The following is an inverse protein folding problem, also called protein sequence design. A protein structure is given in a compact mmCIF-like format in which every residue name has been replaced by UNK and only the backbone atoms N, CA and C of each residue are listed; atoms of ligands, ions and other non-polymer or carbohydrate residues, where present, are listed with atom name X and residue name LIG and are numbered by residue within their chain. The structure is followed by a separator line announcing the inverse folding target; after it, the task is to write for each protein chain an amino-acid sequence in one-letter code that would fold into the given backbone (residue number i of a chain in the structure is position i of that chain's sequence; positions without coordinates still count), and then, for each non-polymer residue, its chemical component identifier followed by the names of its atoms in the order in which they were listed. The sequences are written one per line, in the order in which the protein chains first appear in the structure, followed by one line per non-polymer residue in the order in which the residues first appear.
data_IF_398035626859
#
_entry.id   IF_398035626859
#
_cell.length_a   1.000
_cell.length_b   1.000
_cell.length_c   1.000
_cell.angle_alpha   90.00
_cell.angle_beta   90.00
_cell.angle_gamma   90.00
#
_symmetry.space_group_name_H-M   'P 1'
#
loop_
_entity.id
_entity.type
_entity.pdbx_description
1 polymer ?
#
# COMPACT_ATOMS: atom_id res chain seq x y z
N UNK A 1 11.36 30.07 -3.22
CA UNK A 1 11.97 29.05 -2.11
C UNK A 1 10.67 28.87 -1.37
N UNK A 2 10.27 29.71 -0.44
CA UNK A 2 9.32 29.91 0.60
C UNK A 2 7.68 29.62 0.42
N UNK A 3 7.00 30.16 -0.48
CA UNK A 3 6.12 30.10 -1.62
C UNK A 3 5.94 28.62 -2.20
N UNK A 4 6.67 27.79 -2.48
CA UNK A 4 6.50 26.87 -3.18
C UNK A 4 6.72 25.87 -2.02
N UNK A 5 7.61 25.80 -1.67
CA UNK A 5 7.31 25.10 0.19
C UNK A 5 6.11 24.74 0.52
N UNK A 6 5.38 26.13 1.13
CA UNK A 6 4.03 26.40 1.56
C UNK A 6 3.33 25.50 0.62
N UNK A 7 3.28 25.67 -0.66
CA UNK A 7 2.26 25.19 -1.56
C UNK A 7 2.26 23.59 -1.35
N UNK A 8 3.23 22.95 -1.68
CA UNK A 8 4.11 21.82 -1.13
C UNK A 8 3.31 21.09 0.62
N UNK A 9 3.33 22.20 1.05
CA UNK A 9 3.20 21.01 2.49
C UNK A 9 1.72 21.54 2.60
N UNK A 10 0.53 22.55 1.74
CA UNK A 10 -0.56 22.57 1.64
C UNK A 10 -1.56 21.25 0.81
N UNK A 11 -0.97 20.99 -0.28
CA UNK A 11 -0.95 19.57 -0.74
C UNK A 11 -1.17 18.89 -0.08
N UNK A 12 0.28 18.28 0.89
CA UNK A 12 0.35 17.35 1.63
C UNK A 12 -0.68 17.07 2.29
N UNK A 13 -1.23 18.16 3.28
CA UNK A 13 -2.36 18.04 3.96
C UNK A 13 -3.37 17.51 3.54
N UNK A 14 -4.32 17.74 2.23
CA UNK A 14 -5.18 18.01 1.38
C UNK A 14 -5.01 16.62 1.68
N UNK A 15 -4.19 16.11 0.89
CA UNK A 15 -3.78 14.25 0.32
C UNK A 15 -4.34 13.63 1.91
N UNK A 16 -3.56 14.31 3.44
CA UNK A 16 -3.53 13.49 4.33
C UNK A 16 -5.12 13.20 4.73
N UNK A 17 -5.82 14.26 4.82
CA UNK A 17 -7.25 14.87 5.12
C UNK A 17 -8.16 13.80 4.20
N UNK A 18 -7.87 13.71 2.81
CA UNK A 18 -8.22 12.84 2.02
C UNK A 18 -8.50 11.22 2.47
N UNK A 19 -7.36 10.90 2.91
CA UNK A 19 -7.31 9.51 3.62
C UNK A 19 -8.14 9.38 5.06
N UNK A 20 -8.03 10.49 5.51
CA UNK A 20 -9.18 10.84 6.86
C UNK A 20 -10.30 10.79 6.48
N UNK A 21 -10.66 11.65 5.77
CA UNK A 21 -12.31 11.71 4.97
C UNK A 21 -12.97 10.35 4.50
N UNK A 22 -11.90 9.64 3.31
CA UNK A 22 -12.04 8.44 2.48
C UNK A 22 -12.22 7.25 3.71
N UNK A 23 -11.70 7.50 4.78
CA UNK A 23 -12.04 6.07 6.20
C UNK A 23 -13.62 6.37 6.76
N UNK A 24 -13.77 7.36 6.64
CA UNK A 24 -14.78 8.00 7.66
C UNK A 24 -16.38 7.95 6.25
N UNK A 25 -16.12 8.12 5.39
CA UNK A 25 -17.09 8.23 4.73
C UNK A 25 -17.07 7.51 3.36
N UNK A 26 -15.87 6.69 3.25
CA UNK A 26 -16.13 6.16 2.03
C UNK A 26 -15.75 6.56 0.61
N UNK A 27 -14.84 6.55 -0.40
CA UNK A 27 -14.44 6.86 -1.27
C UNK A 27 -16.11 7.40 -2.66
N UNK A 28 -17.02 6.27 -2.46
CA UNK A 28 -18.39 6.48 -3.26
C UNK A 28 -19.14 7.54 -2.89
N UNK A 29 -19.20 8.31 -1.52
CA UNK A 29 -19.65 9.42 -0.90
C UNK A 29 -18.40 10.50 -0.81
N UNK A 30 -17.62 9.99 -0.77
CA UNK A 30 -16.36 11.44 -0.87
C UNK A 30 -16.81 12.45 -1.52
N UNK A 31 -16.99 13.63 -0.92
CA UNK A 31 -16.59 15.17 -1.87
C UNK A 31 -15.72 16.07 -1.11
N UNK A 32 -15.45 17.03 -2.01
CA UNK A 32 -14.37 18.03 -1.89
C UNK A 32 -14.69 19.19 -0.62
N UNK A 33 -16.13 18.98 -0.19
CA UNK A 33 -16.17 19.63 1.31
C UNK A 33 -16.29 18.75 2.30
N UNK A 34 -16.26 17.02 2.61
CA UNK A 34 -15.87 16.58 3.24
C UNK A 34 -14.17 16.31 3.52
N UNK A 35 -13.25 16.48 2.33
CA UNK A 35 -12.04 16.82 2.43
C UNK A 35 -11.91 18.30 2.78
N UNK A 36 -12.45 19.24 2.72
CA UNK A 36 -12.18 20.37 3.19
C UNK A 36 -12.63 20.73 4.56
N UNK A 37 -13.73 20.29 5.09
CA UNK A 37 -13.57 20.05 6.42
C UNK A 37 -12.59 19.08 7.45
N UNK A 38 -12.48 18.31 7.37
CA UNK A 38 -11.29 17.71 7.54
C UNK A 38 -9.73 18.17 7.48
N UNK A 39 -9.89 19.23 6.50
CA UNK A 39 -8.28 19.74 6.44
C UNK A 39 -8.79 21.04 7.24
N UNK A 40 -9.87 21.57 7.84
CA UNK A 40 -10.14 22.67 8.28
C UNK A 40 -9.74 24.18 7.28
N UNK A 41 -11.04 23.66 6.09
CA UNK A 41 -10.50 24.69 5.04
C UNK A 41 -11.87 25.15 4.83
N UNK A 42 -12.00 25.81 3.64
CA UNK A 42 -13.28 25.82 2.81
C UNK A 42 -13.20 24.71 1.99
N UNK A 43 -14.29 24.57 0.89
CA UNK A 43 -14.54 24.09 0.15
C UNK A 43 -13.53 25.16 -1.22
N UNK A 44 -13.80 26.37 -1.21
CA UNK A 44 -12.94 26.95 -2.45
C UNK A 44 -11.58 27.35 -2.11
N UNK A 45 -10.88 27.26 -0.78
CA UNK A 45 -9.80 26.95 -0.28
C UNK A 45 -8.87 25.25 -0.84
N UNK A 46 -9.88 24.78 -1.38
CA UNK A 46 -9.07 23.27 -2.04
C UNK A 46 -9.39 23.35 -3.51
N UNK A 47 -10.58 24.11 -3.99
CA UNK A 47 -10.34 24.22 -5.43
C UNK A 47 -9.57 25.31 -6.06
N UNK A 48 -8.68 25.62 -4.90
CA UNK A 48 -7.62 26.62 -5.56
C UNK A 48 -6.38 26.22 -5.53
N UNK A 49 -6.43 24.80 -5.34
CA UNK A 49 -5.25 23.70 -5.46
C UNK A 49 -5.58 22.42 -6.38
N UNK A 50 -6.81 22.05 -6.72
CA UNK A 50 -7.46 21.01 -7.25
C UNK A 50 -8.77 21.54 -7.86
N UNK A 51 -8.69 20.72 -9.47
CA UNK A 51 -9.55 21.59 -9.90
C UNK A 51 -10.79 20.57 -9.70
N UNK A 52 -11.19 19.49 -9.47
CA UNK A 52 -11.62 18.35 -8.71
C UNK A 52 -11.79 17.80 -7.54
N UNK A 53 -12.26 16.62 -7.47
CA UNK A 53 -12.52 15.65 -6.92
C UNK A 53 -11.58 14.08 -7.49
N UNK A 54 -11.33 14.34 -8.62
CA UNK A 54 -11.00 13.31 -9.16
C UNK A 54 -9.49 13.38 -9.50
N UNK A 55 -8.90 14.47 -9.72
CA UNK A 55 -7.85 15.02 -9.60
C UNK A 55 -7.12 14.83 -8.37
N UNK A 56 -7.55 15.48 -6.90
CA UNK A 56 -7.44 15.47 -5.77
C UNK A 56 -6.92 13.83 -5.30
N UNK A 57 -7.73 13.09 -6.14
CA UNK A 57 -8.26 11.46 -5.72
C UNK A 57 -6.62 10.69 -6.36
N UNK A 58 -6.29 11.24 -7.69
CA UNK A 58 -5.42 10.69 -8.37
C UNK A 58 -3.96 11.06 -7.90
N UNK A 59 -4.05 12.38 -7.04
CA UNK A 59 -2.48 12.75 -6.45
C UNK A 59 -2.83 12.15 -4.87
N UNK A 60 -3.46 11.94 -4.12
CA UNK A 60 -3.85 10.70 -3.14
C UNK A 60 -3.29 9.50 -3.12
N UNK A 61 -3.42 9.49 -4.60
CA UNK A 61 -3.68 7.33 -4.65
C UNK A 61 -1.78 7.76 -5.53
N UNK A 62 -1.69 8.23 -5.86
CA UNK A 62 0.01 8.45 -6.18
C UNK A 62 0.72 8.64 -5.17
N UNK A 63 0.59 9.86 -4.25
CA UNK A 63 1.07 9.48 -2.90
C UNK A 63 0.97 8.52 -2.06
N UNK A 64 -0.10 7.89 -1.59
CA UNK A 64 -0.32 6.48 -1.33
C UNK A 64 0.38 5.50 -1.44
N UNK A 65 0.48 5.38 -2.78
CA UNK A 65 1.45 3.97 -3.32
C UNK A 65 2.76 4.31 -3.41
N UNK A 66 3.48 5.84 -3.61
CA UNK A 66 4.81 6.30 -2.73
C UNK A 66 5.14 5.63 -1.40
N UNK A 67 4.18 6.13 -0.64
CA UNK A 67 4.35 5.94 0.81
C UNK A 67 4.50 4.68 1.14
N UNK A 68 3.19 3.85 0.79
CA UNK A 68 3.77 2.28 1.22
C UNK A 68 4.57 1.63 0.61
N UNK A 69 4.97 1.74 -0.62
CA UNK A 69 5.85 0.97 -0.97
C UNK A 69 7.40 1.77 -0.50
N UNK A 70 7.63 2.51 -0.30
CA UNK A 70 9.05 3.40 -0.21
C UNK A 70 9.31 2.97 1.68
N UNK A 71 8.04 3.02 2.83
CA UNK A 71 8.19 2.78 3.80
C UNK A 71 8.67 1.18 4.05
N UNK A 72 7.84 0.28 3.22
CA UNK A 72 8.13 -0.78 3.24
C UNK A 72 9.41 -1.41 2.52
N UNK A 73 9.88 -0.61 1.21
CA UNK A 73 11.46 -0.71 0.88
C UNK A 73 12.19 -0.33 2.21
N UNK A 74 12.13 0.57 2.90
CA UNK A 74 13.05 1.19 4.06
C UNK A 74 13.04 0.37 4.89
N UNK A 75 12.10 -0.47 5.32
CA UNK A 75 12.00 -1.48 6.67
C UNK A 75 12.87 -2.75 5.69
N UNK A 76 12.31 -3.10 4.95
CA UNK A 76 13.69 -4.17 4.38
C UNK A 76 14.82 -3.84 4.41
N UNK A 77 15.17 -3.01 4.00
CA UNK A 77 16.50 -2.89 3.63
C UNK A 77 17.21 -2.57 4.94
N UNK A 78 16.43 -2.55 6.36
CA UNK A 78 17.39 -2.31 7.39
C UNK A 78 17.89 -3.74 8.23
N UNK A 79 17.54 -4.54 6.89
CA UNK A 79 18.36 -5.58 7.34
C UNK A 79 19.05 -6.34 5.85
N UNK A 80 20.19 -7.68 6.45
CA UNK A 80 21.08 -8.27 5.33
C UNK A 80 20.34 -9.34 5.47
N UNK A 81 19.59 -9.94 6.18
CA UNK A 81 19.25 -11.60 6.17
C UNK A 81 17.78 -11.76 5.30
N UNK A 82 17.97 -12.35 4.42
CA UNK A 82 16.94 -12.28 3.06
C UNK A 82 15.37 -13.19 3.95
N UNK A 83 15.95 -13.87 4.88
CA UNK A 83 14.90 -14.20 5.96
C UNK A 83 13.69 -13.56 6.86
N UNK A 84 14.70 -12.48 7.46
CA UNK A 84 14.36 -11.51 7.88
C UNK A 84 13.74 -10.57 7.15
N UNK A 85 14.23 -10.13 5.76
CA UNK A 85 13.84 -9.22 5.10
C UNK A 85 12.40 -9.88 4.13
N UNK A 86 11.90 -10.78 4.16
CA UNK A 86 10.59 -11.62 3.84
C UNK A 86 9.66 -11.51 5.02
N UNK A 87 10.66 -11.55 6.46
CA UNK A 87 9.50 -11.57 7.43
C UNK A 87 8.63 -10.02 7.40
N UNK A 88 9.52 -8.87 7.51
CA UNK A 88 9.51 -7.78 7.48
C UNK A 88 8.56 -7.38 6.22
N UNK A 89 8.44 -7.70 4.98
CA UNK A 89 7.95 -7.47 3.98
C UNK A 89 6.45 -7.93 3.96
N UNK A 90 6.32 -9.37 4.72
CA UNK A 90 4.94 -9.38 4.98
C UNK A 90 4.05 -9.04 5.69
N UNK A 91 4.72 -8.56 6.91
CA UNK A 91 3.93 -7.61 8.24
C UNK A 91 4.10 -5.66 7.24
N UNK A 92 4.97 -5.68 6.79
CA UNK A 92 4.57 -4.59 6.15
C UNK A 92 3.70 -4.50 4.85
N UNK A 93 3.69 -5.36 4.56
CA UNK A 93 2.39 -5.13 3.06
C UNK A 93 0.84 -5.15 3.68
N UNK A 94 0.54 -6.03 5.04
CA UNK A 94 -0.53 -5.75 5.13
C UNK A 94 -1.25 -4.79 6.00
N UNK A 95 -2.44 -4.24 5.91
CA UNK A 95 -2.98 -3.55 6.59
C UNK A 95 -2.99 -3.57 7.86
N UNK A 96 -2.73 -2.51 9.00
CA UNK A 96 -2.44 -2.76 10.32
C UNK A 96 -3.94 -2.62 11.16
N UNK A 97 -5.01 -2.86 10.74
CA UNK A 97 -6.37 -3.34 10.68
C UNK A 97 -7.24 -2.44 9.96
N UNK A 98 -8.52 -2.21 10.30
CA UNK A 98 -9.78 -2.07 9.44
C UNK A 98 -9.77 -0.66 9.26
N UNK A 99 -8.89 0.14 10.37
CA UNK A 99 -8.90 1.67 11.01
C UNK A 99 -7.98 2.27 10.07
N UNK A 100 -6.95 1.42 8.75
CA UNK A 100 -5.77 1.87 8.42
C UNK A 100 -6.75 2.33 7.34
N UNK A 101 -6.26 3.68 7.51
CA UNK A 101 -6.92 4.36 6.44
C UNK A 101 -6.34 4.83 4.99
N UNK A 102 -4.80 4.71 4.59
CA UNK A 102 -3.78 4.39 3.76
C UNK A 102 -4.11 3.32 3.06
N UNK A 103 -4.46 1.92 3.60
CA UNK A 103 -4.54 0.67 3.08
C UNK A 103 -6.01 0.53 2.31
N UNK A 104 -6.73 1.35 3.02
CA UNK A 104 -8.24 0.87 3.12
C UNK A 104 -8.40 2.01 1.43
N UNK A 105 -8.01 3.14 1.43
CA UNK A 105 -8.08 4.01 0.21
C UNK A 105 -7.52 3.77 -1.10
N UNK A 106 -6.44 2.56 -0.53
CA UNK A 106 -5.90 2.05 -1.49
C UNK A 106 -7.02 0.99 -2.14
N UNK A 107 -7.09 0.65 -1.91
CA UNK A 107 -8.38 -0.80 -1.88
C UNK A 107 -9.35 0.18 -2.31
N UNK A 108 -9.88 0.68 -2.12
CA UNK A 108 -11.42 1.74 -2.55
C UNK A 108 -10.74 2.31 -4.23
N UNK A 109 -9.30 2.73 -4.02
CA UNK A 109 -9.44 3.15 -5.25
C UNK A 109 -8.46 2.45 -6.34
N UNK A 110 -8.33 1.32 -6.66
CA UNK A 110 -8.24 0.14 -7.11
C UNK A 110 -9.61 -0.11 -7.93
N UNK A 111 -10.62 -0.24 -7.47
CA UNK A 111 -11.87 -0.53 -7.88
C UNK A 111 -12.08 0.86 -8.82
N UNK A 112 -11.24 1.89 -9.07
CA UNK A 112 -11.47 3.25 -10.22
C UNK A 112 -10.46 2.96 -11.23
N UNK A 113 -9.58 1.95 -10.88
CA UNK A 113 -9.11 1.63 -12.07
C UNK A 113 -9.69 0.82 -13.35
N UNK A 114 -10.61 0.20 -13.36
CA UNK A 114 -11.40 0.17 -14.61
C UNK A 114 -12.01 1.28 -15.43
N UNK A 115 -12.34 2.38 -14.70
CA UNK A 115 -12.96 3.37 -15.30
C UNK A 115 -12.02 4.76 -15.21
N UNK A 116 -10.59 4.62 -14.82
CA UNK A 116 -9.84 6.01 -14.79
C UNK A 116 -8.20 5.16 -15.25
N UNK A 117 -7.91 5.85 -16.77
CA UNK A 117 -6.48 5.31 -17.18
C UNK A 117 -5.32 5.74 -16.16
N UNK A 118 -5.41 6.88 -15.30
CA UNK A 118 -4.79 7.44 -14.22
C UNK A 118 -4.55 6.81 -13.33
N UNK A 119 -5.54 6.03 -12.78
CA UNK A 119 -5.89 5.07 -11.17
C UNK A 119 -4.90 3.94 -11.88
N UNK A 120 -5.59 3.45 -13.22
CA UNK A 120 -4.84 1.88 -14.07
C UNK A 120 -3.48 2.30 -14.01
N UNK A 121 -2.89 2.89 -14.25
CA UNK A 121 -1.25 3.10 -14.22
C UNK A 121 -1.10 3.36 -12.23
N UNK A 122 -1.27 3.77 -11.82
CA UNK A 122 -0.89 3.72 -10.27
C UNK A 122 -1.28 2.27 -9.50
N UNK A 123 -2.51 1.46 -9.69
CA UNK A 123 -2.42 0.06 -9.47
C UNK A 123 -1.28 -0.76 -10.48
N UNK A 124 -0.81 -0.53 -11.72
CA UNK A 124 0.01 -1.09 -12.52
C UNK A 124 1.18 -0.97 -11.62
N UNK A 125 1.43 -0.04 -11.06
CA UNK A 125 2.32 0.78 -10.87
C UNK A 125 2.97 0.01 -8.86
N UNK A 126 2.04 0.29 -8.00
CA UNK A 126 2.14 -0.71 -7.08
C UNK A 126 2.04 -1.98 -7.03
N UNK A 127 1.97 -2.81 -8.26
CA UNK A 127 1.29 -4.29 -8.59
C UNK A 127 2.90 -4.63 -8.60
N UNK A 128 3.37 -4.14 -9.94
CA UNK A 128 4.65 -3.94 -9.97
C UNK A 128 5.86 -3.64 -9.38
N UNK A 129 5.90 -2.67 -7.79
CA UNK A 129 6.40 -2.62 -6.83
C UNK A 129 6.54 -3.51 -5.94
N UNK A 130 5.35 -3.92 -5.49
CA UNK A 130 5.20 -5.22 -4.51
C UNK A 130 6.21 -6.02 -5.16
N UNK A 131 5.78 -7.18 -6.57
CA UNK A 131 6.42 -8.25 -6.64
C UNK A 131 7.66 -7.88 -6.93
N UNK A 132 8.28 -6.36 -7.23
CA UNK A 132 9.50 -5.98 -7.60
C UNK A 132 10.32 -6.64 -5.72
N UNK A 133 9.36 -6.01 -4.70
CA UNK A 133 9.87 -6.24 -3.82
C UNK A 133 10.65 -7.56 -3.21
N UNK A 134 9.58 -8.42 -3.57
CA UNK A 134 8.95 -10.02 -2.80
C UNK A 134 10.57 -10.81 -3.80
N UNK A 135 10.04 -10.67 -5.46
CA UNK A 135 11.39 -11.06 -6.17
C UNK A 135 12.77 -10.46 -5.94
N UNK A 136 13.34 -9.22 -5.44
CA UNK A 136 14.52 -9.06 -4.93
C UNK A 136 15.16 -9.82 -3.45
N UNK A 137 13.91 -10.02 -2.60
CA UNK A 137 14.07 -10.73 -1.39
C UNK A 137 14.54 -11.98 -1.83
N UNK A 138 13.80 -12.76 -2.43
CA UNK A 138 13.75 -14.54 -2.93
C UNK A 138 14.93 -14.52 -3.95
N UNK A 139 15.23 -13.73 -4.63
CA UNK A 139 16.48 -13.63 -5.51
C UNK A 139 17.90 -13.67 -4.64
N UNK A 140 17.60 -12.85 -3.78
CA UNK A 140 18.62 -12.53 -2.36
C UNK A 140 18.89 -13.93 -2.09
N UNK A 141 17.94 -14.31 -1.31
CA UNK A 141 17.78 -15.47 -0.70
C UNK A 141 18.33 -16.82 -1.25
N UNK A 142 18.08 -16.73 -2.91
CA UNK A 142 18.80 -18.19 -3.66
C UNK A 142 19.80 -17.90 -3.88
N UNK A 143 20.47 -16.76 -3.91
CA UNK A 143 21.93 -16.44 -4.23
C UNK A 143 22.49 -17.00 -2.78
N UNK A 144 22.20 -16.60 -1.33
CA UNK A 144 22.78 -16.64 -0.45
C UNK A 144 22.58 -18.11 0.18
N UNK A 145 21.70 -19.11 -1.27
CA UNK A 145 21.74 -20.61 -0.13
C UNK A 145 20.50 -20.82 0.69
N UNK A 146 19.52 -20.12 1.04
CA UNK A 146 18.58 -19.79 2.36
C UNK A 146 17.09 -20.11 2.26
N UNK A 147 17.13 -19.71 0.81
CA UNK A 147 15.95 -20.13 -0.35
C UNK A 147 15.74 -20.72 -1.48
N UNK A 148 14.85 -21.90 -1.60
CA UNK A 148 14.67 -22.78 -2.82
C UNK A 148 13.67 -23.32 -3.33
N UNK A 149 12.98 -21.97 -4.20
CA UNK A 149 12.01 -21.41 -4.18
C UNK A 149 11.20 -22.58 -5.19
N UNK A 150 10.16 -22.84 -4.91
CA UNK A 150 9.48 -23.84 -6.00
C UNK A 150 8.24 -23.78 -6.02
N UNK A 151 7.66 -23.32 -7.59
CA UNK A 151 8.08 -24.14 -8.66
C UNK A 151 9.33 -22.97 -8.93
N UNK A 152 9.24 -21.99 -9.02
CA UNK A 152 10.56 -20.42 -9.25
C UNK A 152 10.20 -19.39 -8.38
N UNK A 153 10.95 -18.47 -8.47
CA UNK A 153 11.36 -17.46 -7.35
C UNK A 153 10.21 -15.98 -8.14
N UNK A 154 9.89 -15.96 -9.33
CA UNK A 154 8.99 -14.96 -9.73
C UNK A 154 7.47 -16.02 -9.75
N UNK A 155 7.08 -16.89 -9.37
CA UNK A 155 6.13 -17.40 -9.39
C UNK A 155 5.31 -17.42 -7.78
N UNK A 156 6.70 -17.86 -7.23
CA UNK A 156 6.43 -17.43 -5.51
C UNK A 156 6.30 -15.80 -5.02
N UNK A 157 6.88 -15.27 -5.64
CA UNK A 157 6.55 -13.74 -5.27
C UNK A 157 5.31 -12.99 -5.79
N UNK A 158 4.71 -13.50 -6.90
CA UNK A 158 3.34 -13.04 -7.57
C UNK A 158 2.35 -14.10 -7.08
N UNK A 159 2.73 -14.81 -6.28
CA UNK A 159 1.60 -15.23 -5.14
C UNK A 159 1.68 -14.81 -3.68
N UNK A 160 3.16 -13.95 -3.43
CA UNK A 160 2.66 -13.40 -1.88
C UNK A 160 2.35 -12.62 -1.96
N UNK A 161 2.31 -11.12 -3.28
CA UNK A 161 1.20 -10.41 -3.73
C UNK A 161 -0.28 -10.76 -3.95
N UNK A 162 -0.64 -11.48 -4.62
CA UNK A 162 -1.85 -12.42 -4.44
C UNK A 162 -2.37 -12.26 -2.77
N UNK A 163 -1.70 -13.13 -1.96
CA UNK A 163 -2.21 -13.43 -0.87
C UNK A 163 -2.26 -11.62 0.02
N UNK A 164 -0.92 -11.07 -0.05
CA UNK A 164 -1.35 -9.67 0.34
C UNK A 164 -2.28 -9.00 0.21
N UNK A 165 -2.94 -8.96 -1.49
CA UNK A 165 -4.02 -8.25 -1.35
C UNK A 165 -5.20 -8.83 -0.92
N UNK A 166 -5.47 -10.32 -1.15
CA UNK A 166 -6.69 -10.94 -0.89
C UNK A 166 -7.09 -10.87 0.84
N UNK A 167 -5.65 -10.65 1.52
CA UNK A 167 -5.40 -10.70 3.11
C UNK A 167 -5.92 -9.14 3.62
N UNK A 168 -5.53 -8.39 2.56
CA UNK A 168 -5.21 -6.97 3.31
C UNK A 168 -6.56 -6.42 2.82
N UNK A 169 -7.77 -7.08 1.93
CA UNK A 169 -9.05 -6.53 1.55
C UNK A 169 -9.87 -7.67 2.58
N UNK A 170 -9.55 -8.67 3.30
CA UNK A 170 -10.53 -8.94 4.28
C UNK A 170 -9.85 -8.28 5.53
N UNK A 171 -9.07 -8.08 5.95
CA UNK A 171 -8.49 -7.05 7.16
C UNK A 171 -9.08 -5.63 6.99
N UNK A 172 -8.65 -4.85 6.21
CA UNK A 172 -9.53 -2.95 5.59
C UNK A 172 -11.40 -3.23 6.00
N UNK A 173 -11.89 -4.91 5.45
CA UNK A 173 -13.39 -5.15 5.47
C UNK A 173 -13.50 -5.13 6.89
N UNK A 174 -13.31 -5.99 7.98
CA UNK A 174 -13.21 -6.17 9.58
C UNK A 174 -13.98 -7.68 8.76
N UNK A 175 -13.41 -8.52 8.41
CA UNK A 175 -14.09 -9.76 8.09
C UNK A 175 -13.39 -11.06 8.41
N UNK A 176 -13.14 -11.60 8.28
CA UNK A 176 -12.40 -12.82 8.95
C UNK A 176 -11.24 -13.11 9.67
N UNK A 177 -10.64 -12.06 8.96
CA UNK A 177 -8.94 -12.19 9.55
C UNK A 177 -8.30 -11.15 9.92
N UNK A 178 -6.90 -11.21 10.70
CA UNK A 178 -6.78 -10.25 11.35
C UNK A 178 -5.26 -10.06 10.27
N UNK A 179 -4.43 -8.78 10.95
CA UNK A 179 -3.54 -8.82 10.21
C UNK A 179 -2.34 -10.04 11.21
N UNK A 180 -2.49 -10.34 11.95
CA UNK A 180 -1.66 -11.77 12.66
C UNK A 180 -1.77 -12.78 11.92
N UNK A 181 -2.94 -13.06 11.42
CA UNK A 181 -3.55 -14.44 11.02
C UNK A 181 -3.08 -14.37 9.80
N UNK A 182 -3.04 -13.26 9.11
CA UNK A 182 -2.67 -12.70 7.46
C UNK A 182 -1.62 -13.33 7.23
N UNK A 183 -0.54 -12.98 8.30
CA UNK A 183 1.08 -12.80 8.29
C UNK A 183 1.29 -14.14 8.62
N UNK A 184 1.25 -14.89 9.72
CA UNK A 184 1.25 -15.77 9.62
C UNK A 184 0.87 -17.33 8.48
N UNK A 185 -0.07 -16.78 8.09
CA UNK A 185 -0.86 -17.63 6.75
C UNK A 185 0.33 -17.66 5.80
N UNK A 186 0.87 -16.28 5.41
CA UNK A 186 1.64 -15.72 4.55
C UNK A 186 3.02 -16.54 4.49
N UNK A 187 3.53 -16.74 5.90
CA UNK A 187 4.74 -17.04 6.44
C UNK A 187 4.92 -18.65 5.90
N UNK A 188 3.53 -19.27 6.20
CA UNK A 188 3.27 -20.76 6.49
C UNK A 188 3.10 -21.18 4.44
N UNK A 189 2.62 -20.20 3.77
CA UNK A 189 2.70 -20.62 2.17
C UNK A 189 4.40 -20.20 1.70
N UNK A 190 4.94 -19.15 2.13
CA UNK A 190 6.39 -18.86 1.72
C UNK A 190 7.45 -19.91 2.74
N UNK A 191 7.34 -20.71 3.72
CA UNK A 191 8.23 -21.44 3.98
C UNK A 191 7.64 -22.87 2.97
N UNK A 192 6.15 -23.17 2.57
CA UNK A 192 5.80 -24.38 1.74
C UNK A 192 6.52 -24.19 0.71
N UNK A 193 6.57 -23.01 -0.39
CA UNK A 193 7.20 -22.76 -1.44
C UNK A 193 8.77 -22.40 -1.47
N UNK A 194 9.51 -23.07 -0.49
CA UNK A 194 11.07 -23.04 -0.11
C UNK A 194 11.89 -21.77 -0.06
N UNK A 195 10.73 -20.73 0.92
CA UNK A 195 10.99 -19.34 1.35
C UNK A 195 10.69 -19.08 2.81
N UNK A 196 11.49 -20.21 3.92
CA UNK A 196 11.16 -19.71 5.16
C UNK A 196 11.45 -18.09 5.62
N UNK A 197 10.87 -17.74 6.57
CA UNK A 197 11.02 -16.61 7.61
C UNK A 197 11.95 -16.87 8.91
N UNK A 198 12.25 -16.25 9.32
CA UNK A 198 12.79 -15.97 10.75
C UNK A 198 12.09 -14.44 11.33
N UNK A 199 11.61 -14.85 12.49
CA UNK A 199 11.20 -14.20 13.53
C UNK A 199 12.07 -14.22 14.89
N UNK A 200 12.10 -12.76 15.15
CA UNK A 200 13.24 -12.39 16.45
C UNK A 200 12.34 -12.78 17.65
#
# INVERSE_FOLDING_TARGET
MARQRNQMARRNALIEATYAAGREHGLRALSLTDVAKEAGLTRGAVLYYYDDLDSLLVEAHAAGVSRFCDERDELVAATQDPRRQLDIAIDAGLPTGPDDALMRLLFELDVLAGSSALHEKLVQELDRRQAATYRNIISTGERAGVFTPTPSGDLVATTMVALEDGYGLHIVADHITTHDVAADGMRAVAAQLGCPTIRD
#
